data_IF_341928314307
#
_entry.id   IF_341928314307
#
_cell.length_a   1.000
_cell.length_b   1.000
_cell.length_c   1.000
_cell.angle_alpha   90.00
_cell.angle_beta   90.00
_cell.angle_gamma   90.00
#
_symmetry.space_group_name_H-M   'P 1'
#
loop_
_entity.id
_entity.type
_entity.pdbx_description
1 polymer ?
2 non-polymer ?
3 water ?
#
# COMPACT_ATOMS: atom_id res chain seq x y z
N UNK A 1 9.01 -10.48 19.26
CA UNK A 1 9.15 -9.56 18.18
C UNK A 1 8.74 -10.12 16.83
N UNK A 2 9.08 -11.34 16.54
CA UNK A 2 8.70 -11.92 15.26
C UNK A 2 7.17 -12.15 15.17
N UNK A 3 6.53 -12.59 16.25
CA UNK A 3 5.11 -12.74 16.21
C UNK A 3 4.44 -11.38 15.96
N UNK A 4 4.92 -10.31 16.62
CA UNK A 4 4.28 -9.03 16.41
C UNK A 4 4.48 -8.56 14.97
N UNK A 5 5.67 -8.76 14.40
CA UNK A 5 5.90 -8.42 13.00
C UNK A 5 5.01 -9.18 12.08
N UNK A 6 4.80 -10.46 12.35
CA UNK A 6 3.92 -11.27 11.49
C UNK A 6 2.49 -10.68 11.42
N UNK A 7 1.99 -10.19 12.53
CA UNK A 7 0.68 -9.60 12.56
C UNK A 7 0.64 -8.26 11.83
N UNK A 8 1.70 -7.48 11.95
CA UNK A 8 1.79 -6.20 11.21
C UNK A 8 1.85 -6.42 9.69
N UNK A 9 2.61 -7.43 9.28
CA UNK A 9 2.71 -7.81 7.88
C UNK A 9 1.39 -8.30 7.34
N UNK A 10 0.68 -9.16 8.07
CA UNK A 10 -0.64 -9.62 7.64
C UNK A 10 -1.65 -8.45 7.47
N UNK A 11 -1.59 -7.48 8.37
CA UNK A 11 -2.48 -6.36 8.31
C UNK A 11 -2.16 -5.52 7.04
N UNK A 12 -0.87 -5.33 6.79
CA UNK A 12 -0.43 -4.60 5.61
C UNK A 12 -0.86 -5.29 4.33
N UNK A 13 -0.75 -6.62 4.29
CA UNK A 13 -1.16 -7.38 3.13
C UNK A 13 -2.63 -7.13 2.82
N UNK A 14 -3.46 -7.04 3.87
CA UNK A 14 -4.90 -6.92 3.68
C UNK A 14 -5.23 -5.53 3.17
N UNK A 15 -4.48 -4.55 3.63
CA UNK A 15 -4.70 -3.16 3.20
C UNK A 15 -4.23 -2.93 1.78
N UNK A 16 -3.10 -3.50 1.45
CA UNK A 16 -2.54 -3.32 0.10
C UNK A 16 -3.37 -4.00 -0.97
N UNK A 17 -3.93 -5.18 -0.68
CA UNK A 17 -4.86 -5.85 -1.60
C UNK A 17 -6.03 -4.92 -1.81
CA UNK A 18 -7.63 -3.42 -0.82
C UNK A 18 -7.30 -2.23 -1.69
N UNK A 19 -6.16 -1.58 -1.42
CA UNK A 19 -5.75 -0.36 -2.20
C UNK A 19 -5.60 -0.75 -3.65
N UNK A 20 -5.03 -1.91 -3.96
CA UNK A 20 -4.91 -2.27 -5.38
C UNK A 20 -6.23 -2.33 -6.11
N UNK A 21 -7.25 -2.89 -5.48
CA UNK A 21 -8.55 -2.97 -6.13
C UNK A 21 -9.12 -1.58 -6.30
N UNK A 22 -8.96 -0.74 -5.25
CA UNK A 22 -9.52 0.62 -5.29
C UNK A 22 -8.87 1.46 -6.39
N UNK A 23 -7.55 1.33 -6.51
CA UNK A 23 -6.81 2.03 -7.53
C UNK A 23 -7.21 1.54 -8.91
N UNK A 24 -7.41 0.23 -9.09
CA UNK A 24 -7.87 -0.27 -10.37
C UNK A 24 -9.24 0.30 -10.72
N UNK A 25 -10.15 0.44 -9.76
CA UNK A 25 -11.48 1.04 -10.06
C UNK A 25 -11.39 2.55 -10.42
N UNK A 26 -10.53 3.25 -9.72
CA UNK A 26 -10.38 4.66 -9.99
C UNK A 26 -9.78 4.89 -11.33
N UNK A 27 -8.83 4.06 -11.70
CA UNK A 27 -8.27 4.20 -13.06
C UNK A 27 -9.36 4.06 -14.14
N UNK A 28 -10.24 3.11 -13.94
CA UNK A 28 -11.36 3.00 -14.93
C UNK A 28 -12.29 4.21 -14.94
N UNK A 29 -12.53 4.79 -13.79
CA UNK A 29 -13.48 5.86 -13.71
C UNK A 29 -12.87 7.07 -14.36
N UNK A 30 -11.58 7.34 -14.09
CA UNK A 30 -10.94 8.53 -14.67
C UNK A 30 -10.69 8.37 -16.17
N UNK A 31 -10.23 7.18 -16.53
CA UNK A 31 -9.99 6.83 -17.89
C UNK A 31 -8.63 7.31 -18.39
N UNK A 32 -8.44 7.22 -19.69
CA UNK A 32 -7.13 7.49 -20.32
C UNK A 32 -7.29 8.34 -21.56
N UNK B 1 18.47 -9.10 12.24
CA UNK B 1 17.57 -9.39 11.05
C UNK B 1 16.18 -8.85 11.37
N UNK B 2 15.71 -9.13 12.58
CA UNK B 2 14.37 -8.71 13.02
C UNK B 2 14.29 -7.18 13.17
N UNK B 3 15.30 -6.53 13.76
CA UNK B 3 15.33 -5.07 13.82
C UNK B 3 15.24 -4.36 12.48
N UNK B 4 15.95 -4.90 11.48
CA UNK B 4 15.93 -4.43 10.12
C UNK B 4 14.56 -4.59 9.45
N UNK B 5 13.94 -5.71 9.73
CA UNK B 5 12.59 -5.93 9.24
C UNK B 5 11.61 -4.98 9.90
N UNK B 6 11.75 -4.79 11.21
CA UNK B 6 10.88 -3.83 11.90
C UNK B 6 10.87 -2.41 11.28
N UNK B 7 12.07 -1.96 10.88
CA UNK B 7 12.27 -0.64 10.28
C UNK B 7 11.54 -0.57 8.91
N UNK B 8 11.66 -1.66 8.15
CA UNK B 8 11.04 -1.77 6.85
C UNK B 8 9.51 -1.74 6.97
N UNK B 9 8.98 -2.51 7.93
CA UNK B 9 7.53 -2.56 8.16
C UNK B 9 6.98 -1.19 8.63
N UNK B 10 7.71 -0.52 9.54
CA UNK B 10 7.34 0.80 9.98
C UNK B 10 7.26 1.70 8.78
N UNK B 11 8.25 1.63 7.89
CA UNK B 11 8.29 2.52 6.71
C UNK B 11 7.06 2.22 5.81
N UNK B 12 6.68 0.94 5.65
CA UNK B 12 5.55 0.57 4.84
C UNK B 12 4.26 1.06 5.48
N UNK B 13 4.11 0.93 6.77
CA UNK B 13 2.90 1.37 7.45
C UNK B 13 2.65 2.86 7.17
N UNK B 14 3.73 3.62 7.17
CA UNK B 14 3.64 5.10 6.91
C UNK B 14 3.17 5.36 5.51
N UNK B 15 3.73 4.62 4.54
CA UNK B 15 3.37 4.81 3.11
C UNK B 15 1.96 4.40 2.86
N UNK B 16 1.45 3.37 3.53
CA UNK B 16 0.13 2.89 3.27
C UNK B 16 -0.89 3.79 3.89
N UNK B 17 -0.56 4.43 5.03
CA UNK B 17 -1.47 5.42 5.63
C UNK B 17 -1.66 6.59 4.62
CA UNK B 18 -0.66 8.10 3.01
C UNK B 18 -1.51 7.69 1.84
N UNK B 19 -1.26 6.51 1.30
CA UNK B 19 -2.03 6.07 0.16
C UNK B 19 -3.49 5.98 0.49
N UNK B 20 -3.83 5.38 1.65
CA UNK B 20 -5.26 5.31 2.04
C UNK B 20 -5.95 6.66 1.96
N UNK B 21 -5.30 7.68 2.50
CA UNK B 21 -5.86 9.04 2.54
C UNK B 21 -5.99 9.57 1.12
N UNK B 22 -4.98 9.36 0.29
CA UNK B 22 -5.07 9.89 -1.05
C UNK B 22 -6.19 9.20 -1.83
N UNK B 23 -6.29 7.89 -1.70
CA UNK B 23 -7.32 7.15 -2.37
C UNK B 23 -8.70 7.51 -1.88
N UNK B 24 -8.88 7.74 -0.58
CA UNK B 24 -10.18 8.28 -0.11
C UNK B 24 -10.59 9.61 -0.74
N UNK B 25 -9.63 10.50 -0.89
CA UNK B 25 -9.88 11.78 -1.53
C UNK B 25 -10.27 11.63 -3.00
N UNK B 26 -9.53 10.84 -3.74
CA UNK B 26 -9.84 10.61 -5.12
C UNK B 26 -11.25 9.96 -5.24
N UNK B 27 -11.58 9.00 -4.39
CA UNK B 27 -12.90 8.36 -4.48
C UNK B 27 -14.04 9.37 -4.30
N UNK B 28 -13.84 10.33 -3.40
CA UNK B 28 -14.83 11.40 -3.19
C UNK B 28 -14.99 12.28 -4.42
N UNK B 29 -13.87 12.59 -5.09
CA UNK B 29 -13.87 13.42 -6.32
C UNK B 29 -14.52 12.68 -7.53
N UNK B 30 -14.31 11.39 -7.65
CA UNK B 30 -14.90 10.61 -8.74
C UNK B 30 -16.39 10.28 -8.48
N UNK B 31 -16.78 10.25 -7.20
CA UNK B 31 -18.14 9.86 -6.83
C UNK B 31 -18.42 8.36 -6.92
N UNK B 32 -19.68 8.06 -7.27
CA UNK B 32 -20.23 6.73 -7.70
C UNK B 32 -20.89 5.96 -6.54
N UNK C 1 10.98 -18.66 10.10
CA UNK C 1 10.05 -17.55 10.15
C UNK C 1 10.57 -16.23 9.68
N UNK C 2 11.85 -15.94 9.88
CA UNK C 2 12.36 -14.65 9.48
C UNK C 2 12.50 -14.53 7.99
N UNK C 3 12.99 -15.57 7.35
CA UNK C 3 13.07 -15.55 5.90
C UNK C 3 11.71 -15.43 5.22
N UNK C 4 10.68 -16.04 5.81
CA UNK C 4 9.33 -15.96 5.26
C UNK C 4 8.82 -14.52 5.37
N UNK C 5 9.16 -13.85 6.46
CA UNK C 5 8.78 -12.44 6.63
C UNK C 5 9.54 -11.56 5.63
N UNK C 6 10.83 -11.84 5.47
CA UNK C 6 11.65 -11.01 4.58
C UNK C 6 11.05 -11.04 3.16
N UNK C 7 10.55 -12.20 2.71
CA UNK C 7 9.98 -12.39 1.35
C UNK C 7 8.70 -11.60 1.29
N UNK C 8 7.90 -11.71 2.36
CA UNK C 8 6.63 -11.01 2.38
C UNK C 8 6.81 -9.49 2.35
N UNK C 9 7.80 -8.99 3.09
CA UNK C 9 8.07 -7.57 3.16
C UNK C 9 8.60 -7.07 1.79
N UNK C 10 9.52 -7.82 1.18
CA UNK C 10 9.99 -7.45 -0.18
C UNK C 10 8.82 -7.34 -1.15
N UNK C 11 7.87 -8.27 -1.08
CA UNK C 11 6.72 -8.30 -1.95
C UNK C 11 5.87 -7.06 -1.75
N UNK C 12 5.59 -6.69 -0.53
CA UNK C 12 4.83 -5.49 -0.18
C UNK C 12 5.52 -4.24 -0.68
N UNK C 13 6.82 -4.13 -0.50
CA UNK C 13 7.56 -2.94 -0.95
C UNK C 13 7.39 -2.73 -2.46
N UNK C 14 7.38 -3.83 -3.21
CA UNK C 14 7.34 -3.71 -4.67
C UNK C 14 5.94 -3.30 -5.04
N UNK C 15 4.89 -3.81 -4.33
CA UNK C 15 3.50 -3.43 -4.55
C UNK C 15 3.20 -1.99 -4.19
N UNK C 16 3.76 -1.50 -3.12
CA UNK C 16 3.55 -0.11 -2.65
C UNK C 16 4.23 0.85 -3.56
N UNK C 17 5.38 0.46 -4.08
CA UNK C 17 6.07 1.33 -5.08
C UNK C 17 5.11 1.55 -6.23
CA UNK C 18 3.54 0.51 -7.83
C UNK C 18 2.33 1.42 -7.53
N UNK C 19 1.74 1.22 -6.36
CA UNK C 19 0.58 1.99 -5.96
C UNK C 19 0.94 3.46 -5.88
N UNK C 20 2.11 3.79 -5.37
CA UNK C 20 2.54 5.21 -5.32
C UNK C 20 2.56 5.82 -6.73
N UNK C 21 3.10 5.09 -7.68
CA UNK C 21 3.13 5.60 -9.06
C UNK C 21 1.80 5.77 -9.61
N UNK C 22 0.89 4.81 -9.43
CA UNK C 22 -0.41 4.94 -9.96
C UNK C 22 -1.23 6.03 -9.37
N UNK C 23 -1.14 6.19 -8.04
CA UNK C 23 -1.83 7.23 -7.35
C UNK C 23 -1.30 8.63 -7.74
N UNK C 24 0.01 8.73 -7.95
CA UNK C 24 0.59 10.03 -8.37
C UNK C 24 -0.01 10.43 -9.75
N UNK C 25 -0.15 9.48 -10.65
CA UNK C 25 -0.78 9.75 -11.92
C UNK C 25 -2.24 10.19 -11.77
N UNK C 26 -3.00 9.48 -10.96
CA UNK C 26 -4.40 9.85 -10.72
C UNK C 26 -4.52 11.22 -10.12
N UNK C 27 -3.68 11.55 -9.14
CA UNK C 27 -3.71 12.86 -8.50
C UNK C 27 -3.48 13.94 -9.55
N UNK C 28 -2.54 13.72 -10.48
CA UNK C 28 -2.30 14.72 -11.50
C UNK C 28 -3.44 14.87 -12.44
N UNK C 29 -4.06 13.78 -12.89
CA UNK C 29 -5.21 13.94 -13.80
C UNK C 29 -6.40 14.60 -13.14
N UNK C 30 -6.70 14.23 -11.89
CA UNK C 30 -7.94 14.78 -11.25
C UNK C 30 -7.63 16.19 -10.71
N UNK C 31 -6.38 16.48 -10.32
CA UNK C 31 -6.07 17.84 -9.69
C UNK C 31 -5.96 18.98 -10.72
X LIG D 1 6.75 -10.60 18.84
X LIG D 1 7.66 -10.94 19.62
X LIG D 1 7.45 -11.67 20.89
X LIG D 1 6.17 -12.20 21.09
X LIG D 1 5.90 -12.83 22.25
X LIG D 1 6.84 -13.18 23.26
X LIG D 1 8.15 -12.68 22.92
X LIG D 1 8.46 -11.98 21.78
X LIG D 1 7.12 -14.30 25.50
X LIG D 1 6.50 -13.87 24.35
X LIG D 1 6.35 -14.94 26.53
X LIG D 1 8.30 -13.51 25.72
X LIG E 1 -1.17 10.97 4.98
X LIG E 1 -1.43 11.02 6.20
X LIG E 1 -0.36 10.54 7.10
X LIG E 1 -0.35 11.05 8.40
X LIG E 1 0.65 10.68 9.27
X LIG E 1 1.65 9.79 8.87
X LIG E 1 1.63 9.30 7.58
X LIG E 1 0.62 9.68 6.66
X LIG E 1 3.88 8.96 9.41
X LIG E 1 2.62 9.49 9.78
X LIG E 1 4.82 9.14 10.52
X LIG E 1 4.41 9.46 8.09
X LIG F 1 10.89 -18.57 7.82
X LIG F 1 11.36 -19.12 8.77
X LIG F 1 12.11 -20.39 8.72
X LIG F 1 12.41 -20.93 7.49
X LIG F 1 13.12 -22.10 7.46
X LIG F 1 13.48 -22.76 8.58
X LIG F 1 13.20 -22.27 9.79
X LIG F 1 12.52 -21.04 9.84
X LIG F 1 15.34 -24.40 9.18
X LIG F 1 14.27 -23.89 8.39
X LIG F 1 15.29 -24.13 10.53
X LIG F 1 15.70 -25.82 8.82
X LIG G 1 9.52 2.77 -10.10
X LIG G 1 9.03 2.28 -11.17
X LIG G 1 9.82 1.69 -12.32
X LIG G 1 9.55 0.36 -12.78
X LIG G 1 10.27 -0.13 -13.87
X LIG G 1 11.29 0.59 -14.47
X LIG G 1 11.54 1.89 -13.94
X LIG G 1 10.78 2.44 -12.89
X LIG G 1 13.01 0.55 -16.38
X LIG G 1 11.99 -0.03 -15.57
X LIG G 1 13.92 -0.48 -16.82
X LIG G 1 13.68 1.75 -15.79
#
# INVERSE_FOLDING_TARGET
>A
RVARLEKKVSALEKKVAXLEKEVARLKKLVGE
>B
RVARLEKKVSALEKKVAXLEKEVARLKKLVGE
>C
RVARLEKKVSALEKKVAXLEKEVARLKKLVGE
>D hetero
1 TYZ O1 C7 C3 C4 C5 C6 C1 C2 C8 N O4 C9
>E hetero
1 TYZ O1 C7 C3 C4 C5 C6 C1 C2 C8 N O4 C9
>F hetero
1 TYZ O1 C7 C3 C4 C5 C6 C1 C2 C8 N O4 C9
>G hetero
1 TYZ O1 C7 C3 C4 C5 C6 C1 C2 C8 N O4 C9
#
